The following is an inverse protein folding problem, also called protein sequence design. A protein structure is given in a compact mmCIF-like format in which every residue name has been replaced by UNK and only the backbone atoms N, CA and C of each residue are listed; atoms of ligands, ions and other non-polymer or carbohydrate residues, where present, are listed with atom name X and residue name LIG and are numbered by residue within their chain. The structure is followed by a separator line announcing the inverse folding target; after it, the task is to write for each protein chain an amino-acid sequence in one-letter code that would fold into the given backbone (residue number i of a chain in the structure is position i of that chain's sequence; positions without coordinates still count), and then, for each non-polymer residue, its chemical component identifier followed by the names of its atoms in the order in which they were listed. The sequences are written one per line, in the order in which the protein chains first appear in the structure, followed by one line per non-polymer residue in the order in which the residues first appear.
data_IF_387666511074
#
_entry.id   IF_387666511074
#
_cell.length_a   1.000
_cell.length_b   1.000
_cell.length_c   1.000
_cell.angle_alpha   90.00
_cell.angle_beta   90.00
_cell.angle_gamma   90.00
#
_symmetry.space_group_name_H-M   'P 1'
#
loop_
_entity.id
_entity.type
_entity.pdbx_description
1 polymer ?
#
# COMPACT_ATOMS: atom_id res chain seq x y z
N UNK A 1 1.92 -4.24 8.82
CA UNK A 1 1.97 -2.59 8.37
C UNK A 1 1.48 -3.09 6.87
N UNK A 2 -0.05 -2.44 6.53
CA UNK A 2 -0.12 -2.08 5.16
C UNK A 2 0.84 -0.95 4.70
N UNK A 3 1.32 -1.04 3.37
CA UNK A 3 2.07 -0.05 2.74
C UNK A 3 1.20 -0.14 0.88
N UNK A 4 1.63 0.45 0.27
CA UNK A 4 1.16 0.80 -1.24
C UNK A 4 0.72 -0.68 -1.53
N UNK A 5 1.70 -0.93 -1.69
CA UNK A 5 1.03 -2.75 -2.01
C UNK A 5 -0.07 -3.45 -1.60
N UNK A 6 -0.49 -3.34 -0.83
CA UNK A 6 -0.98 -4.36 0.60
C UNK A 6 -2.60 -3.62 -0.09
N UNK A 7 -2.33 -2.16 0.48
CA UNK A 7 -3.64 -1.12 0.27
C UNK A 7 -4.06 -1.02 -1.24
N UNK A 8 -3.43 -1.51 -2.16
CA UNK A 8 -3.75 -1.25 -3.77
C UNK A 8 -4.10 -2.62 -3.46
N UNK A 9 -3.55 -4.38 -3.52
CA UNK A 9 -4.99 -5.03 -3.14
C UNK A 9 -5.84 -4.88 -2.37
N UNK A 10 -6.05 -4.03 -1.68
CA UNK A 10 -7.20 -4.11 -0.56
C UNK A 10 -8.44 -3.55 -1.38
N UNK A 11 -7.82 -2.52 -2.20
CA UNK A 11 -8.67 -1.45 -3.45
C UNK A 11 -9.18 -2.29 -4.32
N UNK A 12 -8.25 -2.90 -5.15
CA UNK A 12 -8.97 -4.43 -5.82
C UNK A 12 -9.87 -5.01 -5.29
N UNK A 13 -9.06 -5.69 -4.13
CA UNK A 13 -10.43 -6.51 -3.58
C UNK A 13 -11.93 -5.78 -3.14
N UNK A 14 -11.93 -4.47 -2.90
CA UNK A 14 -13.52 -4.28 -2.83
C UNK A 14 -13.91 -3.24 -3.87
N UNK A 15 -13.24 -3.27 -4.93
CA UNK A 15 -13.43 -2.61 -6.23
C UNK A 15 -14.87 -3.17 -6.75
N UNK A 16 -15.03 -4.48 -6.50
CA UNK A 16 -16.75 -5.10 -6.98
C UNK A 16 -18.02 -4.64 -6.51
N UNK A 17 -17.85 -3.68 -5.28
CA UNK A 17 -18.87 -2.86 -4.65
C UNK A 17 -19.18 -1.99 -5.49
N UNK A 18 -18.52 -1.23 -6.46
CA UNK A 18 -19.09 -0.29 -7.52
C UNK A 18 -20.05 -0.50 -7.95
N UNK A 19 -21.23 0.64 -7.91
CA UNK A 19 -22.76 0.29 -8.01
C UNK A 19 -23.45 -0.10 -6.67
N UNK A 20 -22.99 -0.88 -5.52
CA UNK A 20 -24.22 -1.12 -5.01
C UNK A 20 -23.95 0.15 -3.98
N UNK A 21 -25.41 0.04 -3.77
CA UNK A 21 -25.71 0.59 -2.46
C UNK A 21 -26.01 0.60 -0.61
N UNK A 22 -25.17 1.65 -0.09
CA UNK A 22 -25.32 0.97 1.20
C UNK A 22 -26.76 1.39 2.01
N UNK A 23 -27.07 0.24 2.45
CA UNK A 23 -28.08 0.10 3.63
C UNK A 23 -27.81 0.13 4.90
N UNK A 24 -26.53 0.09 5.41
CA UNK A 24 -26.33 0.74 6.82
C UNK A 24 -25.02 0.46 7.13
N UNK A 25 -24.59 1.60 8.15
CA UNK A 25 -23.00 1.89 8.29
C UNK A 25 -23.19 1.46 10.02
N UNK A 26 -22.31 0.61 10.73
CA UNK A 26 -22.92 0.10 12.10
C UNK A 26 -21.06 -0.22 12.64
N UNK A 27 -20.77 0.31 13.70
CA UNK A 27 -19.48 -0.15 14.71
C UNK A 27 -19.72 -1.25 15.54
N UNK A 28 -19.97 -2.46 15.07
CA UNK A 28 -20.19 -3.75 16.05
C UNK A 28 -19.05 -3.43 17.14
N UNK A 29 -20.11 -3.86 18.23
CA UNK A 29 -19.20 -4.11 19.76
C UNK A 29 -17.50 -4.43 19.14
N UNK A 30 -16.97 -3.72 20.04
CA UNK A 30 -15.29 -4.28 20.20
C UNK A 30 -14.46 -3.81 21.75
N UNK A 31 -14.13 -4.86 22.48
CA UNK A 31 -13.61 -4.25 23.75
C UNK A 31 -12.20 -3.71 23.46
N UNK A 32 -11.45 -3.51 22.61
CA UNK A 32 -10.28 -2.87 22.12
C UNK A 32 -10.36 -1.56 21.65
N UNK A 33 -9.05 -0.85 22.17
CA UNK A 33 -9.29 0.53 21.61
C UNK A 33 -10.18 0.92 20.76
N UNK A 34 -11.06 1.82 20.22
CA UNK A 34 -11.43 2.35 19.08
C UNK A 34 -10.54 3.38 18.40
N UNK A 35 -11.20 2.64 17.00
CA UNK A 35 -10.40 3.86 15.97
C UNK A 35 -10.95 4.98 15.97
N UNK A 36 -10.51 5.66 15.47
CA UNK A 36 -10.57 7.47 14.66
C UNK A 36 -12.11 6.72 13.30
N UNK A 37 -12.62 7.15 14.01
CA UNK A 37 -14.51 7.10 13.30
C UNK A 37 -14.61 8.48 13.18
N UNK A 38 -14.53 9.23 11.79
CA UNK A 38 -15.36 10.65 11.89
C UNK A 38 -16.24 10.88 10.39
N UNK A 39 -17.48 11.21 10.69
CA UNK A 39 -18.10 11.77 12.04
C UNK A 39 -18.13 10.29 12.57
N UNK A 40 -19.29 10.34 13.80
CA UNK A 40 -18.99 9.32 14.84
C UNK A 40 -20.03 8.33 14.40
N UNK A 41 -20.51 7.19 14.42
CA UNK A 41 -21.36 6.22 13.45
C UNK A 41 -23.06 6.56 13.87
N UNK A 42 -23.05 7.47 14.62
CA UNK A 42 -24.91 7.55 13.85
C UNK A 42 -24.89 9.00 13.01
N UNK A 43 -23.90 9.88 12.68
CA UNK A 43 -23.91 10.60 12.11
C UNK A 43 -23.44 10.35 10.23
N UNK A 44 -22.56 9.28 10.37
CA UNK A 44 -21.80 8.52 9.58
C UNK A 44 -23.18 7.57 9.07
N UNK A 45 -23.63 6.94 9.32
CA UNK A 45 -24.54 5.90 8.87
C UNK A 45 -25.63 6.85 8.05
N UNK A 46 -26.40 7.94 8.67
CA UNK A 46 -27.26 8.98 8.37
C UNK A 46 -26.79 9.13 6.61
N UNK A 47 -25.09 9.64 6.63
CA UNK A 47 -24.47 10.31 5.53
C UNK A 47 -24.15 9.42 4.90
N UNK A 48 -24.03 8.21 5.06
CA UNK A 48 -23.53 7.72 3.85
C UNK A 48 -25.21 6.10 3.83
N UNK A 49 -26.03 6.11 4.05
CA UNK A 49 -27.47 5.07 4.06
C UNK A 49 -28.23 5.93 2.64
N UNK A 50 -28.93 4.96 1.85
CA UNK A 50 -29.19 5.52 0.35
C UNK A 50 -28.31 5.18 -0.57
N UNK A 51 -26.75 5.83 -0.05
CA UNK A 51 -25.86 6.52 -1.16
C UNK A 51 -25.09 5.17 -2.27
N UNK A 52 -25.43 5.41 -3.37
CA UNK A 52 -24.41 4.71 -3.99
C UNK A 52 -23.03 4.61 -4.66
N UNK A 53 -22.27 3.67 -4.19
CA UNK A 53 -20.99 3.36 -4.85
C UNK A 53 -20.01 3.94 -5.82
N UNK A 54 -19.26 5.29 -6.09
CA UNK A 54 -19.77 5.39 -7.35
C UNK A 54 -18.20 4.69 -7.78
N UNK A 55 -17.31 5.01 -6.92
CA UNK A 55 -15.47 4.58 -7.68
C UNK A 55 -15.11 3.93 -6.06
N UNK A 56 -13.96 2.86 -6.39
CA UNK A 56 -13.09 2.73 -5.44
C UNK A 56 -12.00 2.84 -5.98
N UNK A 57 -11.11 3.46 -5.32
CA UNK A 57 -9.72 4.22 -5.58
C UNK A 57 -8.79 4.16 -4.40
N UNK A 58 -7.55 4.66 -4.61
CA UNK A 58 -6.32 4.78 -3.78
C UNK A 58 -5.85 6.02 -3.68
N UNK A 59 -5.31 6.37 -2.81
CA UNK A 59 -4.17 7.33 -2.37
C UNK A 59 -3.23 7.04 -1.32
N UNK A 60 -2.09 6.28 -1.82
CA UNK A 60 -1.01 6.28 -1.14
C UNK A 60 -1.23 5.18 -0.34
N UNK A 61 -1.23 5.28 1.09
CA UNK A 61 -1.84 4.08 2.12
C UNK A 61 -3.06 4.27 2.39
N UNK A 62 -4.28 4.39 1.79
CA UNK A 62 -5.73 4.83 1.77
C UNK A 62 -6.29 3.94 0.83
N UNK A 63 -7.65 3.61 1.14
CA UNK A 63 -8.38 2.83 0.34
C UNK A 63 -9.68 4.08 0.28
N UNK A 64 -9.69 4.70 -0.94
CA UNK A 64 -10.97 5.50 -1.02
C UNK A 64 -12.45 4.73 -1.67
N UNK A 65 -13.56 5.28 -0.97
CA UNK A 65 -14.86 4.92 -1.94
C UNK A 65 -15.47 5.95 -1.89
N UNK A 66 -15.56 6.43 -2.89
CA UNK A 66 -16.65 7.71 -3.71
C UNK A 66 -18.33 7.41 -3.61
N UNK A 67 -18.79 7.80 -2.89
CA UNK A 67 -20.33 7.96 -3.12
C UNK A 67 -21.01 8.94 -4.50
N UNK A 68 -22.17 8.94 -4.65
CA UNK A 68 -22.91 9.00 -5.67
C UNK A 68 -23.19 10.63 -5.62
N UNK A 69 -23.34 11.20 -4.57
CA UNK A 69 -22.92 12.89 -3.83
C UNK A 69 -21.40 13.53 -3.98
N UNK A 70 -20.72 12.53 -4.37
CA UNK A 70 -19.54 13.38 -4.17
C UNK A 70 -18.41 13.28 -2.74
N UNK A 71 -19.12 12.98 -1.44
CA UNK A 71 -18.53 12.67 -0.31
C UNK A 71 -17.54 11.11 -0.89
N UNK A 72 -16.24 11.32 0.22
CA UNK A 72 -15.55 9.54 -0.24
C UNK A 72 -15.09 9.35 1.23
N UNK A 73 -15.43 7.93 1.19
CA UNK A 73 -14.75 7.59 2.75
C UNK A 73 -13.29 7.35 2.51
N UNK A 74 -12.80 7.40 3.39
CA UNK A 74 -10.98 7.58 2.94
C UNK A 74 -10.74 6.58 4.65
N UNK A 75 -10.11 5.48 3.95
CA UNK A 75 -9.89 4.21 4.94
C UNK A 75 -8.27 4.07 5.17
N UNK A 76 -7.95 4.22 6.13
CA UNK A 76 -6.05 4.35 6.46
C UNK A 76 -6.05 3.16 7.80
N UNK A 77 -5.88 1.78 6.89
CA UNK A 77 -5.70 0.51 7.45
C UNK A 77 -4.35 0.59 8.69
N UNK A 78 -3.47 1.63 8.29
CA UNK A 78 -2.69 1.77 9.16
C UNK A 78 -1.49 0.36 9.58
N UNK A 79 -1.48 -0.42 10.55
CA UNK A 79 -0.53 -1.30 11.00
C UNK A 79 -1.02 -2.56 10.98
N UNK A 80 -2.78 -2.75 11.08
CA UNK A 80 -2.98 -4.28 11.13
C UNK A 80 -5.10 -4.04 10.28
N UNK A 81 -4.97 -2.77 9.62
CA UNK A 81 -6.14 -2.80 9.21
C UNK A 81 -6.49 -3.56 7.88
N UNK A 82 -7.79 -3.84 7.42
CA UNK A 82 -7.84 -5.04 6.66
C UNK A 82 -9.52 -4.49 5.74
N UNK A 83 -9.60 -4.08 4.63
CA UNK A 83 -10.55 -3.94 4.07
C UNK A 83 -11.10 -4.83 3.39
N UNK A 84 -12.36 -5.52 3.52
CA UNK A 84 -12.65 -6.85 3.31
C UNK A 84 -13.65 -6.99 2.57
N UNK A 85 -14.50 -7.91 1.48
CA UNK A 85 -15.69 -8.57 1.30
C UNK A 85 -16.16 -9.52 1.47
N UNK A 86 -15.18 -10.32 1.79
CA UNK A 86 -15.24 -11.43 2.69
C UNK A 86 -15.31 -11.50 4.01
N UNK A 87 -15.32 -13.15 5.30
CA UNK A 87 -15.04 -13.27 6.32
C UNK A 87 -13.71 -12.53 6.52
N UNK A 88 -13.91 -11.63 8.13
CA UNK A 88 -12.44 -11.43 8.66
C UNK A 88 -11.91 -12.37 9.10
N UNK A 89 -10.85 -12.15 10.01
CA UNK A 89 -9.94 -12.88 10.03
C UNK A 89 -10.59 -13.41 11.59
N UNK A 90 -11.84 -12.86 12.44
CA UNK A 90 -12.38 -13.21 13.42
C UNK A 90 -13.46 -11.41 14.04
N UNK A 91 -14.79 -12.04 14.41
CA UNK A 91 -15.55 -11.00 15.03
C UNK A 91 -15.47 -9.43 16.14
N UNK A 92 -14.13 -10.42 16.83
CA UNK A 92 -13.70 -9.47 17.89
C UNK A 92 -12.47 -8.05 17.56
N UNK A 93 -12.23 -7.84 16.28
CA UNK A 93 -11.69 -6.32 15.57
C UNK A 93 -12.64 -5.89 14.63
N UNK A 94 -13.65 -6.70 14.46
CA UNK A 94 -14.69 -5.98 13.47
C UNK A 94 -14.46 -4.14 13.74
N UNK A 95 -14.22 -3.35 12.73
CA UNK A 95 -14.16 -1.51 13.57
C UNK A 95 -15.74 -1.16 12.60
N UNK A 96 -16.01 -1.41 11.68
CA UNK A 96 -16.73 -0.59 11.28
C UNK A 96 -17.36 -1.85 9.70
N UNK A 97 -18.67 -1.89 10.09
CA UNK A 97 -19.56 -2.77 9.03
C UNK A 97 -20.78 -1.82 7.95
N UNK A 98 -20.50 -1.74 6.79
CA UNK A 98 -21.45 -1.24 5.94
C UNK A 98 -22.58 -2.57 4.90
N UNK A 99 -23.45 -2.26 5.46
CA UNK A 99 -24.68 -3.62 4.50
C UNK A 99 -24.74 -2.90 3.45
N UNK A 100 -24.40 -3.63 2.05
CA UNK A 100 -24.73 -3.38 0.93
C UNK A 100 -25.55 -4.09 -0.06
N UNK A 101 -26.37 -3.45 -0.95
CA UNK A 101 -27.31 -3.70 -1.68
C UNK A 101 -27.03 -3.49 -3.27
N UNK A 102 -27.95 -4.28 -4.23
CA UNK A 102 -27.24 -3.65 -5.78
C UNK A 102 -26.77 -4.95 -6.48
N UNK A 103 -26.13 -5.90 -5.75
CA UNK A 103 -24.91 -6.70 -5.90
C UNK A 103 -24.53 -8.04 -5.56
N UNK A 104 -23.77 -8.70 -5.36
CA UNK A 104 -23.63 -9.82 -5.07
C UNK A 104 -22.78 -9.98 -3.80
N UNK A 105 -22.28 -8.67 -3.01
CA UNK A 105 -21.93 -8.30 -1.81
C UNK A 105 -22.70 -8.29 -1.01
N UNK A 106 -22.60 -8.53 -0.04
CA UNK A 106 -23.85 -7.89 1.07
C UNK A 106 -23.51 -7.19 2.35
N UNK A 107 -21.97 -7.22 2.04
CA UNK A 107 -20.90 -6.60 3.39
C UNK A 107 -19.54 -5.50 2.59
N UNK A 108 -19.30 -4.73 3.46
CA UNK A 108 -17.70 -4.21 3.55
C UNK A 108 -17.47 -3.86 4.68
N UNK A 109 -16.53 -4.55 5.32
CA UNK A 109 -15.89 -4.63 6.78
C UNK A 109 -14.50 -4.22 6.88
N UNK A 110 -14.50 -3.71 7.88
CA UNK A 110 -12.83 -2.54 8.11
C UNK A 110 -12.62 -3.53 9.50
N UNK A 111 -11.38 -4.31 9.30
CA UNK A 111 -10.80 -5.07 10.24
C UNK A 111 -9.51 -4.36 10.97
N UNK A 112 -9.48 -4.54 12.11
CA UNK A 112 -8.33 -3.86 12.94
C UNK A 112 -8.38 -4.23 14.24
N UNK A 113 -6.86 -5.10 14.88
CA UNK A 113 -6.56 -5.69 15.74
C UNK A 113 -6.08 -4.80 16.44
N UNK A 114 -5.11 -3.49 16.10
CA UNK A 114 -4.86 -2.69 17.37
C UNK A 114 -5.25 -1.26 16.92
N UNK A 115 -6.74 -1.44 16.23
CA UNK A 115 -7.57 0.07 16.44
C UNK A 115 -6.57 1.24 16.77
N UNK A 116 -6.04 1.07 15.34
CA UNK A 116 -4.64 2.52 15.49
C UNK A 116 -5.55 2.57 13.73
N UNK A 117 -6.01 2.27 12.80
CA UNK A 117 -6.97 2.44 11.98
C UNK A 117 -7.78 3.76 12.01
N UNK A 118 -8.24 4.37 10.41
CA UNK A 118 -9.11 5.23 10.48
C UNK A 118 -9.85 5.59 9.58
N UNK A 119 -11.35 5.62 9.74
CA UNK A 119 -11.93 5.88 8.79
C UNK A 119 -12.85 7.58 8.75
N UNK A 120 -12.82 8.07 7.88
CA UNK A 120 -12.96 9.55 7.40
C UNK A 120 -14.04 9.91 6.38
N UNK A 121 -15.04 9.83 7.09
CA UNK A 121 -15.98 10.57 5.39
C UNK A 121 -16.01 11.75 5.45
N UNK A 122 -15.45 12.48 3.77
CA UNK A 122 -15.11 13.53 3.76
C UNK A 122 -15.72 14.47 2.51
N UNK A 123 -16.16 15.58 2.36
CA UNK A 123 -16.74 16.46 1.19
C UNK A 123 -15.34 16.23 0.53
N UNK A 124 -15.96 17.06 -0.83
CA UNK A 124 -14.35 17.05 -1.93
C UNK A 124 -13.91 18.20 -1.64
N UNK A 125 -13.81 18.84 -0.55
CA UNK A 125 -12.93 20.57 -0.88
C UNK A 125 -12.30 19.80 1.29
N UNK A 126 -13.14 18.71 2.07
CA UNK A 126 -12.55 18.19 2.95
C UNK A 126 -11.54 17.26 2.31
N UNK A 127 -11.60 16.43 1.43
CA UNK A 127 -10.32 15.65 0.78
C UNK A 127 -9.36 15.85 0.06
N UNK A 128 -9.73 17.15 -0.48
CA UNK A 128 -8.40 17.81 -0.73
C UNK A 128 -7.43 18.51 0.17
N UNK A 129 -8.10 19.59 0.84
CA UNK A 129 -7.54 20.26 2.28
C UNK A 129 -6.80 19.26 3.24
N UNK A 130 -7.07 17.55 3.33
CA UNK A 130 -6.90 17.08 4.63
C UNK A 130 -6.30 16.04 4.30
N UNK A 131 -6.48 15.50 2.90
CA UNK A 131 -5.72 14.69 2.61
C UNK A 131 -4.97 14.45 1.37
N UNK A 132 -4.92 15.07 0.11
CA UNK A 132 -4.94 15.11 -0.88
C UNK A 132 -3.50 16.56 -0.73
N UNK A 133 -4.07 17.63 -0.18
CA UNK A 133 -2.86 18.73 -0.06
C UNK A 133 -1.82 18.60 0.61
N UNK A 134 -1.59 17.23 1.86
CA UNK A 134 -0.83 16.69 2.71
C UNK A 134 -0.23 16.00 2.26
N UNK A 135 -0.12 15.05 1.23
CA UNK A 135 0.30 14.42 0.60
C UNK A 135 1.23 14.57 -0.37
N UNK A 136 2.59 13.37 -0.77
CA UNK A 136 3.16 14.16 -1.75
C UNK A 136 2.35 13.29 -3.09
N UNK A 137 3.36 13.42 -4.35
CA UNK A 137 2.87 12.71 -5.44
C UNK A 137 2.63 11.26 -5.19
N UNK A 138 1.78 10.25 -5.35
CA UNK A 138 1.61 8.79 -5.25
C UNK A 138 3.09 8.05 -5.74
N UNK A 139 3.60 7.12 -5.28
CA UNK A 139 4.67 6.40 -5.16
C UNK A 139 4.70 5.66 -7.11
N UNK A 140 3.81 5.31 -7.32
CA UNK A 140 3.06 5.12 -8.33
C UNK A 140 3.55 5.80 -9.40
N UNK A 141 2.98 6.93 -9.58
CA UNK A 141 3.13 8.06 -10.21
C UNK A 141 3.76 9.09 -10.65
N UNK A 142 4.76 9.31 -9.24
CA UNK A 142 5.67 10.31 -9.32
C UNK A 142 6.63 10.13 -10.21
N UNK A 143 7.55 11.05 -10.75
CA UNK A 143 8.26 11.23 -11.37
C UNK A 143 9.90 10.90 -11.08
N UNK A 144 11.05 10.99 -11.71
CA UNK A 144 12.27 11.47 -11.03
C UNK A 144 12.67 12.65 -10.94
N UNK A 145 11.91 13.52 -11.90
CA UNK A 145 12.25 15.09 -11.28
C UNK A 145 11.72 15.15 -10.38
N UNK A 146 10.34 14.80 -9.89
CA UNK A 146 9.68 15.17 -9.21
C UNK A 146 9.78 14.47 -7.76
N UNK A 147 10.50 13.50 -7.73
CA UNK A 147 11.19 13.42 -6.46
C UNK A 147 12.46 13.84 -5.84
N UNK A 148 13.58 13.95 -6.78
CA UNK A 148 14.48 14.68 -6.75
C UNK A 148 14.31 15.89 -6.56
N UNK A 149 13.37 16.77 -7.09
CA UNK A 149 13.48 18.43 -6.53
C UNK A 149 13.05 18.50 -5.24
N UNK A 150 12.14 17.61 -4.71
CA UNK A 150 11.19 17.57 -3.35
C UNK A 150 12.20 17.34 -2.53
N UNK A 151 13.63 16.18 -2.69
CA UNK A 151 14.63 16.00 -1.81
C UNK A 151 15.64 16.13 -1.77
N UNK A 152 16.28 16.76 -3.15
CA UNK A 152 17.65 17.29 -3.31
C UNK A 152 18.41 18.05 -2.28
N UNK A 153 17.73 18.80 -1.57
CA UNK A 153 18.47 19.76 -0.57
C UNK A 153 18.12 19.35 1.06
N UNK A 154 17.47 18.06 0.85
CA UNK A 154 17.33 17.50 2.30
C UNK A 154 18.55 16.95 3.25
N UNK A 155 18.74 17.37 4.18
CA UNK A 155 20.07 16.80 4.79
C UNK A 155 19.46 15.55 5.83
N UNK A 156 18.44 15.21 5.33
CA UNK A 156 17.86 13.66 5.74
C UNK A 156 18.75 12.70 5.02
N UNK A 157 18.83 11.20 5.40
CA UNK A 157 19.34 10.08 5.21
C UNK A 157 18.15 9.73 4.29
N UNK A 158 18.38 9.26 2.99
CA UNK A 158 17.54 8.51 1.83
C UNK A 158 16.07 8.00 2.50
N UNK A 159 16.58 7.10 3.44
CA UNK A 159 15.67 5.68 3.24
C UNK A 159 14.74 6.54 4.74
N UNK A 160 15.34 7.67 5.23
CA UNK A 160 14.26 8.44 6.06
C UNK A 160 13.38 8.95 5.65
N UNK A 161 13.80 9.97 4.06
CA UNK A 161 13.05 10.98 3.31
C UNK A 161 12.45 9.89 2.42
N UNK A 162 12.33 8.68 2.33
CA UNK A 162 11.59 8.14 1.44
C UNK A 162 9.84 7.61 2.34
N UNK A 163 10.21 7.62 3.81
CA UNK A 163 9.18 7.46 4.60
C UNK A 163 8.32 8.69 4.76
N UNK A 164 8.29 9.80 4.37
CA UNK A 164 7.40 11.11 4.32
C UNK A 164 6.95 11.21 3.61
N UNK A 165 5.51 10.94 4.13
CA UNK A 165 4.44 10.69 3.40
C UNK A 165 3.59 11.94 2.35
N UNK A 166 4.54 13.23 2.82
CA UNK A 166 4.31 14.34 2.32
C UNK A 166 5.44 15.10 1.23
N UNK A 167 6.55 13.70 1.00
CA UNK A 167 7.41 14.17 -0.16
C UNK A 167 6.93 12.98 -1.25
N UNK A 168 6.48 11.97 -0.78
CA UNK A 168 5.76 10.48 -1.78
C UNK A 168 4.96 9.22 -0.81
N UNK A 169 4.01 10.06 -1.65
CA UNK A 169 2.73 8.71 -0.36
C UNK A 169 3.09 7.29 -1.07
N UNK A 170 2.68 6.68 -0.19
CA UNK A 170 2.65 4.96 -0.19
C UNK A 170 3.72 4.29 0.20
N UNK A 171 5.18 4.43 0.27
CA UNK A 171 6.09 4.02 0.67
C UNK A 171 6.51 4.00 2.32
N UNK A 172 6.25 2.61 2.43
CA UNK A 172 6.81 2.43 4.35
C UNK A 172 8.41 1.70 4.50
N UNK A 173 8.34 1.06 5.31
CA UNK A 173 9.52 0.99 5.89
C UNK A 173 9.97 -0.30 5.13
N UNK A 174 9.26 -1.11 5.02
CA UNK A 174 9.84 -2.30 4.32
C UNK A 174 9.98 -1.94 2.67
N UNK A 175 9.06 -1.55 1.96
CA UNK A 175 9.26 -1.04 0.63
C UNK A 175 10.55 -0.45 0.54
N UNK A 176 10.85 1.01 0.93
CA UNK A 176 12.53 1.43 1.63
C UNK A 176 13.43 1.09 1.40
N UNK A 177 13.15 -0.20 2.55
CA UNK A 177 14.01 -1.08 2.25
C UNK A 177 14.73 -1.58 1.19
N UNK A 178 14.06 -2.10 0.93
CA UNK A 178 13.71 -3.56 -1.03
C UNK A 178 14.04 -2.22 -1.66
N UNK A 179 13.48 -1.11 -2.29
CA UNK A 179 13.91 -0.09 -2.99
C UNK A 179 15.42 0.34 -2.99
N UNK A 180 15.69 0.69 -2.04
CA UNK A 180 17.06 1.37 -1.74
C UNK A 180 17.98 0.14 -2.19
N UNK A 181 17.96 -1.36 -1.95
CA UNK A 181 18.69 -2.37 -2.23
C UNK A 181 18.93 -2.60 -3.57
N UNK A 182 17.65 -2.54 -3.95
CA UNK A 182 17.15 -3.05 -6.07
C UNK A 182 18.59 -1.50 -6.59
N UNK A 183 18.24 -0.75 -6.06
CA UNK A 183 18.93 1.25 -6.63
C UNK A 183 20.21 1.17 -6.33
N UNK A 184 20.67 0.23 -5.18
CA UNK A 184 22.25 -0.38 -5.10
C UNK A 184 22.10 1.42 -4.00
N UNK A 185 21.64 1.57 -3.59
CA UNK A 185 21.81 3.04 -2.49
C UNK A 185 22.16 2.97 -0.89
N UNK A 186 23.20 3.45 -0.32
CA UNK A 186 23.21 3.24 1.28
C UNK A 186 21.90 4.04 2.01
N UNK A 187 21.21 3.41 2.33
CA UNK A 187 20.12 3.70 3.25
C UNK A 187 20.90 5.47 4.40
N UNK A 188 21.55 5.43 4.63
CA UNK A 188 22.39 6.48 5.39
C UNK A 188 22.81 7.67 4.45
N UNK A 189 22.67 7.68 2.73
CA UNK A 189 23.04 8.46 2.61
C UNK A 189 22.41 9.57 2.34
N UNK A 190 22.55 11.07 2.69
CA UNK A 190 21.70 11.76 2.62
C UNK A 190 21.24 12.64 1.38
N UNK A 191 20.28 13.23 1.18
CA UNK A 191 19.18 13.17 -0.43
C UNK A 191 20.00 14.33 -0.93
N UNK A 192 21.12 15.64 -0.05
CA UNK A 192 21.67 16.56 -0.54
C UNK A 192 23.25 16.19 -1.05
N UNK A 193 23.57 14.54 -1.19
CA UNK A 193 24.63 13.59 -1.41
C UNK A 193 24.35 12.76 -2.46
N UNK A 194 23.48 12.64 -3.38
CA UNK A 194 22.42 11.86 -4.10
C UNK A 194 22.84 12.60 -5.34
N UNK A 195 23.66 11.78 -6.49
CA UNK A 195 23.72 12.29 -8.00
C UNK A 195 22.61 12.04 -8.76
N UNK A 196 22.44 12.48 -9.96
CA UNK A 196 21.17 12.47 -10.86
C UNK A 196 20.83 10.60 -10.98
N UNK A 197 21.96 10.29 -10.95
CA UNK A 197 22.19 8.49 -11.41
C UNK A 197 21.56 7.70 -10.43
N UNK A 198 21.34 8.48 -8.75
CA UNK A 198 21.46 7.65 -7.99
C UNK A 198 20.02 7.69 -8.00
N UNK A 199 19.38 9.40 -8.09
CA UNK A 199 17.77 9.66 -7.97
C UNK A 199 17.03 8.46 -9.35
N UNK A 200 17.64 8.39 -10.39
CA UNK A 200 17.08 8.08 -11.35
C UNK A 200 16.81 6.03 -11.23
N UNK A 201 17.99 5.75 -10.66
CA UNK A 201 17.75 4.29 -9.71
C UNK A 201 16.83 4.26 -8.42
N UNK A 202 16.59 4.85 -7.82
CA UNK A 202 15.98 5.38 -7.05
C UNK A 202 14.03 5.06 -7.31
N UNK A 203 14.07 6.16 -8.57
CA UNK A 203 13.08 6.02 -8.96
C UNK A 203 12.38 4.61 -9.91
N UNK A 204 13.47 4.25 -10.76
CA UNK A 204 13.03 3.54 -11.12
C UNK A 204 12.63 1.78 -10.52
N UNK A 205 13.78 1.39 -9.37
CA UNK A 205 13.68 0.70 -8.35
C UNK A 205 12.58 0.74 -7.84
N UNK A 206 12.03 2.09 -7.05
CA UNK A 206 10.19 1.94 -6.40
C UNK A 206 9.39 1.52 -7.87
N UNK A 207 9.12 2.34 -9.04
CA UNK A 207 8.71 1.57 -9.66
C UNK A 207 8.51 -0.56 -9.76
N UNK A 208 9.77 -0.24 -9.51
CA UNK A 208 9.74 -2.17 -9.95
C UNK A 208 9.30 -3.21 -8.80
N UNK A 209 10.03 -2.76 -7.95
CA UNK A 209 9.88 -3.20 -6.00
C UNK A 209 7.93 -2.79 -5.96
N UNK A 210 7.21 -1.76 -6.14
CA UNK A 210 6.11 -1.41 -5.97
C UNK A 210 5.49 -2.43 -6.87
N UNK A 211 5.63 -2.71 -7.99
CA UNK A 211 5.19 -3.33 -9.34
C UNK A 211 4.71 -5.26 -8.43
N UNK A 212 6.39 -5.52 -8.37
CA UNK A 212 6.64 -6.97 -8.01
C UNK A 212 5.32 -7.09 -7.15
N UNK A 213 5.48 -5.97 -5.76
CA UNK A 213 4.97 -6.32 -4.86
C UNK A 213 3.17 -6.39 -4.37
N UNK A 214 2.68 -5.63 -5.79
CA UNK A 214 1.27 -5.73 -6.16
C UNK A 214 1.30 -6.93 -6.84
N UNK A 215 1.61 -7.30 -7.86
CA UNK A 215 1.48 -8.86 -8.39
C UNK A 215 1.70 -9.84 -7.02
N UNK A 216 2.42 -9.81 -6.44
CA UNK A 216 2.33 -10.28 -5.44
C UNK A 216 1.42 -10.29 -4.16
N UNK A 217 0.53 -9.71 -4.28
CA UNK A 217 -0.51 -9.01 -3.31
C UNK A 217 -0.24 -8.43 -2.04
N UNK A 218 1.05 -8.07 -2.03
CA UNK A 218 1.91 -7.64 -0.67
C UNK A 218 2.61 -8.75 -0.12
N UNK A 219 2.91 -8.20 1.17
CA UNK A 219 3.80 -8.97 2.07
C UNK A 219 3.14 -9.31 3.59
N UNK A 220 3.05 -10.41 3.71
CA UNK A 220 2.85 -10.86 4.75
C UNK A 220 3.59 -10.83 5.94
N UNK A 221 3.85 -10.50 7.43
CA UNK A 221 5.00 -10.23 7.92
C UNK A 221 4.84 -11.61 8.97
N UNK A 222 5.89 -11.89 9.71
CA UNK A 222 5.79 -12.86 10.75
C UNK A 222 5.01 -12.67 12.13
N UNK A 223 4.00 -11.54 11.97
CA UNK A 223 3.24 -11.23 12.88
C UNK A 223 1.69 -12.05 12.15
N UNK A 224 1.40 -12.43 10.83
CA UNK A 224 0.48 -12.76 10.33
C UNK A 224 -0.82 -11.93 10.17
N UNK A 225 -0.59 -10.66 10.08
CA UNK A 225 -1.51 -9.81 10.55
C UNK A 225 -2.15 -9.33 9.40
N UNK A 226 -1.04 -9.17 7.80
CA UNK A 226 -1.45 -8.72 6.28
C UNK A 226 -2.48 -9.88 5.82
N UNK A 227 -3.45 -9.78 5.04
CA UNK A 227 -4.69 -10.88 4.58
C UNK A 227 -4.78 -9.77 3.10
N UNK A 228 -4.70 -10.57 2.17
CA UNK A 228 -5.34 -10.73 0.75
C UNK A 228 -6.73 -10.67 0.81
N UNK A 229 -7.66 -9.83 -0.02
CA UNK A 229 -9.19 -10.17 -0.37
C UNK A 229 -10.07 -10.84 -0.19
N UNK A 230 -9.27 -12.16 -0.37
CA UNK A 230 -9.73 -13.73 -0.13
C UNK A 230 -9.32 -13.77 1.44
N UNK A 231 -8.77 -13.33 2.12
CA UNK A 231 -8.44 -13.70 3.70
C UNK A 231 -7.13 -14.28 3.67
N UNK A 232 -6.54 -14.87 2.45
CA UNK A 232 -5.37 -15.30 2.15
C UNK A 232 -4.09 -14.42 2.54
N UNK A 233 -2.77 -15.25 2.61
CA UNK A 233 -1.30 -14.14 2.34
C UNK A 233 -1.33 -13.62 1.14
N UNK A 234 -0.54 -12.46 1.80
CA UNK A 234 0.09 -11.86 0.46
C UNK A 234 1.76 -13.02 0.05
N UNK A 235 2.38 -12.99 -1.06
CA UNK A 235 3.71 -13.42 -1.45
C UNK A 235 4.73 -12.74 -1.37
N UNK A 236 4.59 -11.60 -1.35
CA UNK A 236 6.22 -10.85 -1.79
C UNK A 236 6.92 -10.91 -0.28
N UNK A 237 6.82 -11.63 0.94
CA UNK A 237 7.54 -11.85 1.51
C UNK A 237 8.75 -13.05 1.63
N UNK A 238 8.56 -13.82 0.24
CA UNK A 238 9.37 -14.55 -0.23
C UNK A 238 10.63 -14.14 -1.24
N UNK A 239 10.10 -13.15 -1.79
CA UNK A 239 11.11 -11.95 -2.51
C UNK A 239 11.82 -10.95 -1.98
N UNK A 240 11.63 -10.62 -0.49
CA UNK A 240 12.49 -9.93 0.68
C UNK A 240 13.98 -9.98 0.23
N UNK A 241 14.56 -9.15 -0.35
CA UNK A 241 15.93 -8.98 -0.31
C UNK A 241 16.89 -8.61 0.78
N UNK A 242 16.55 -7.63 1.78
CA UNK A 242 17.27 -7.60 2.99
C UNK A 242 16.35 -7.41 3.99
N UNK A 243 14.87 -6.95 3.61
CA UNK A 243 13.53 -6.48 4.99
C UNK A 243 13.56 -8.26 5.82
N UNK A 244 13.58 -7.52 6.93
CA UNK A 244 14.07 -8.76 7.78
C UNK A 244 14.62 -9.83 8.13
N UNK A 245 16.05 -9.74 7.24
CA UNK A 245 16.60 -10.45 7.17
C UNK A 245 18.25 -10.55 7.73
N UNK A 246 18.64 -9.84 8.57
CA UNK A 246 19.79 -9.45 9.37
C UNK A 246 20.66 -10.42 9.86
N UNK A 247 21.98 -10.22 9.61
CA UNK A 247 22.77 -11.90 9.52
C UNK A 247 22.78 -12.54 8.67
N UNK A 248 21.66 -12.45 7.54
CA UNK A 248 21.63 -13.20 6.54
C UNK A 248 22.82 -13.21 5.57
N UNK A 249 23.06 -14.21 4.44
CA UNK A 249 23.96 -14.01 3.15
C UNK A 249 23.22 -12.75 2.49
N UNK A 250 23.76 -11.99 1.76
CA UNK A 250 22.84 -10.79 0.24
C UNK A 250 23.35 -11.99 -0.90
N UNK A 251 22.01 -12.14 -0.81
CA UNK A 251 21.28 -12.93 -2.02
C UNK A 251 21.67 -12.36 -3.34
N UNK A 252 22.27 -10.75 -3.42
CA UNK A 252 22.78 -10.27 -4.86
C UNK A 252 24.34 -10.90 -4.93
N UNK A 253 25.14 -10.63 -3.63
CA UNK A 253 26.48 -10.47 -3.72
C UNK A 253 27.36 -11.67 -3.15
N UNK A 254 26.03 -12.61 -2.49
CA UNK A 254 26.60 -14.07 -1.66
C UNK A 254 28.25 -13.55 -0.80
N UNK A 255 28.66 -12.86 -0.61
CA UNK A 255 29.67 -11.97 -0.14
C UNK A 255 29.33 -11.62 1.48
N UNK A 256 28.42 -10.40 1.43
CA UNK A 256 28.17 -9.61 2.23
C UNK A 256 27.36 -10.05 2.98
N UNK A 257 26.81 -9.57 4.19
CA UNK A 257 26.05 -10.17 5.34
C UNK A 257 25.08 -8.65 5.54
N UNK A 258 23.67 -8.83 5.69
CA UNK A 258 22.44 -8.15 5.82
C UNK A 258 22.66 -7.30 7.05
N UNK A 259 22.86 -5.95 6.82
CA UNK A 259 22.84 -5.29 8.26
C UNK A 259 21.56 -4.87 9.08
N UNK A 260 21.42 -4.57 10.22
CA UNK A 260 20.02 -4.10 10.40
C UNK A 260 20.62 -2.52 11.53
N UNK A 261 19.78 -1.66 11.31
CA UNK A 261 20.22 -0.43 12.13
C UNK A 261 19.05 0.60 12.71
N UNK A 262 19.04 1.30 13.25
CA UNK A 262 17.58 1.96 13.46
C UNK A 262 17.82 3.47 12.82
N UNK A 263 17.23 3.89 11.79
CA UNK A 263 16.73 5.11 11.64
C UNK A 263 15.55 5.85 12.24
N UNK A 264 15.71 7.21 12.49
CA UNK A 264 14.45 7.76 13.11
C UNK A 264 13.59 7.00 13.62
N UNK A 265 13.92 5.95 14.86
CA UNK A 265 13.07 5.10 15.43
C UNK A 265 12.54 4.11 14.94
N UNK A 266 12.71 3.66 13.31
CA UNK A 266 12.57 2.42 12.50
C UNK A 266 13.82 1.75 12.10
N UNK A 267 13.52 0.24 12.05
CA UNK A 267 14.60 -0.63 11.82
C UNK A 267 14.67 -0.48 10.36
N UNK A 268 16.26 -0.90 9.79
CA UNK A 268 16.50 -0.19 8.58
C UNK A 268 17.75 -1.46 8.24
N UNK A 269 16.87 -2.32 6.92
CA UNK A 269 17.94 -3.37 6.61
C UNK A 269 18.94 -2.90 5.12
N UNK A 270 19.96 -3.65 5.24
CA UNK A 270 20.59 -2.93 3.90
C UNK A 270 21.96 -4.48 3.60
N UNK A 271 22.46 -3.95 2.86
CA UNK A 271 23.88 -5.38 2.24
C UNK A 271 25.10 -3.94 1.97
N UNK A 272 25.99 -3.71 3.12
CA UNK A 272 26.94 -3.09 3.27
C UNK A 272 27.95 -2.79 2.06
N UNK A 273 28.13 -4.28 1.25
CA UNK A 273 28.98 -4.85 0.64
C UNK A 273 28.19 -4.17 -0.95
N UNK A 274 26.63 -4.46 -1.02
CA UNK A 274 25.90 -4.18 -2.35
C UNK A 274 25.49 -2.33 -2.35
N UNK A 275 25.34 -1.99 -1.26
CA UNK A 275 24.99 -0.30 -1.21
C UNK A 275 26.06 0.34 -0.30
N UNK A 276 26.99 0.64 -1.32
CA UNK A 276 28.24 1.66 -0.82
C UNK A 276 27.87 3.30 -0.68
N UNK A 277 28.54 3.68 -0.15
CA UNK A 277 28.84 5.25 -0.22
C UNK A 277 29.23 5.94 -1.07
N UNK A 278 30.27 5.58 -2.30
CA UNK A 278 31.06 5.58 -2.88
C UNK A 278 30.18 5.15 -4.24
N UNK A 279 28.95 4.75 -4.22
CA UNK A 279 27.61 4.58 -5.15
C UNK A 279 27.63 3.21 -5.43
N UNK A 280 27.42 2.92 -6.76
CA UNK A 280 27.18 1.53 -7.73
C UNK A 280 28.09 0.65 -7.46
N UNK A 281 27.05 -0.59 -7.08
CA UNK A 281 27.53 -2.09 -7.04
C UNK A 281 28.10 -2.59 -8.64
N UNK A 282 28.99 -3.17 -8.56
CA UNK A 282 29.29 -3.97 -10.35
C UNK A 282 27.89 -4.47 -10.82
N UNK A 283 27.25 -5.09 -10.10
CA UNK A 283 25.81 -5.59 -10.73
C UNK A 283 24.81 -5.08 -11.04
N UNK A 284 24.97 -3.59 -10.81
CA UNK A 284 23.91 -2.81 -11.14
C UNK A 284 24.22 -1.80 -12.63
N UNK A 285 23.41 -1.55 -13.30
CA UNK A 285 23.63 -1.33 -14.45
C UNK A 285 24.46 0.47 -14.43
N UNK A 286 24.94 0.65 -15.12
CA UNK A 286 25.70 2.03 -14.82
C UNK A 286 25.34 3.62 -15.69
N UNK A 287 24.36 3.17 -16.99
CA UNK A 287 23.45 4.06 -16.95
C UNK A 287 22.48 4.11 -18.25
N UNK A 288 21.49 4.21 -18.34
CA UNK A 288 20.48 4.43 -19.63
C UNK A 288 20.08 3.39 -20.27
N UNK A 289 20.25 2.06 -20.07
CA UNK A 289 19.23 1.39 -20.66
C UNK A 289 17.98 0.46 -19.30
N UNK A 290 17.48 1.44 -18.83
CA UNK A 290 16.65 1.26 -17.26
C UNK A 290 15.58 1.77 -18.68
N UNK A 291 14.69 1.25 -19.65
CA UNK A 291 13.36 1.00 -20.44
C UNK A 291 12.83 1.96 -19.96
N UNK A 292 11.84 2.29 -20.01
CA UNK A 292 10.66 3.03 -19.56
C UNK A 292 9.77 1.91 -18.75
N UNK A 293 9.52 2.60 -17.20
CA UNK A 293 8.94 1.44 -15.99
C UNK A 293 8.24 0.47 -16.59
N UNK A 294 8.68 -0.32 -16.38
CA UNK A 294 7.98 -2.10 -16.39
C UNK A 294 6.52 -1.98 -16.10
N UNK A 295 5.73 -1.97 -16.99
CA UNK A 295 4.15 -1.69 -17.20
C UNK A 295 3.52 -0.68 -16.32
N UNK A 296 3.43 0.25 -17.25
CA UNK A 296 2.05 0.65 -16.72
C UNK A 296 0.93 -0.22 -17.59
N UNK A 297 0.34 -1.02 -16.66
CA UNK A 297 -0.85 -1.68 -16.35
C UNK A 297 -2.13 -0.21 -16.40
N UNK A 298 -2.72 -0.48 -17.57
CA UNK A 298 -3.80 0.70 -18.27
C UNK A 298 -4.29 1.00 -16.74
N UNK A 299 -4.43 2.34 -16.44
CA UNK A 299 -4.56 3.13 -15.40
C UNK A 299 -5.69 4.20 -16.43
N UNK A 300 -6.09 3.37 -17.37
CA UNK A 300 -7.44 4.19 -17.98
C UNK A 300 -8.81 3.20 -17.54
N UNK A 301 -9.88 4.55 -17.56
CA UNK A 301 -11.04 4.30 -17.53
C UNK A 301 -11.61 3.91 -18.91
N UNK A 302 -12.25 2.77 -19.21
CA UNK A 302 -12.41 2.09 -20.33
C UNK A 302 -13.33 0.73 -19.92
N UNK A 303 -14.82 0.69 -20.79
CA UNK A 303 -15.26 -0.04 -20.22
C UNK A 303 -15.07 -1.14 -21.03
N UNK A 304 -14.99 -2.99 -20.99
CA UNK A 304 -14.88 -3.89 -21.61
C UNK A 304 -16.30 -4.97 -20.84
N UNK A 305 -16.18 -5.71 -21.95
CA UNK A 305 -18.00 -6.18 -22.20
C UNK A 305 -18.38 -7.59 -21.43
N UNK A 306 -19.56 -7.26 -20.58
CA UNK A 306 -19.86 -8.64 -20.38
C UNK A 306 -19.52 -9.68 -21.37
N UNK A 307 -19.33 -10.89 -20.50
CA UNK A 307 -19.49 -12.69 -21.81
C UNK A 307 -18.19 -13.08 -21.67
N UNK A 308 -17.82 -14.38 -20.52
CA UNK A 308 -17.56 -15.36 -21.09
C UNK A 308 -18.28 -16.28 -19.66
N UNK A 309 -18.60 -17.47 -19.99
CA UNK A 309 -19.43 -18.28 -18.96
C UNK A 309 -18.00 -19.15 -18.26
N UNK A 310 -18.19 -19.06 -16.63
CA UNK A 310 -17.39 -19.58 -15.40
C UNK A 310 -17.67 -21.17 -15.50
N UNK A 311 -16.95 -21.87 -16.04
CA UNK A 311 -16.53 -23.37 -15.91
C UNK A 311 -16.64 -24.21 -14.60
N UNK A 312 -17.58 -24.69 -13.79
CA UNK A 312 -17.82 -25.61 -13.00
C UNK A 312 -17.14 -26.60 -12.90
N UNK A 313 -16.12 -26.80 -11.42
CA UNK A 313 -14.91 -27.76 -11.54
C UNK A 313 -16.64 -29.38 -10.98
N UNK A 314 -16.46 -30.41 -12.06
CA UNK A 314 -17.36 -31.46 -12.02
C UNK A 314 -16.75 -32.34 -10.49
N UNK A 315 -17.94 -32.55 -9.73
CA UNK A 315 -17.88 -33.42 -8.59
C UNK A 315 -17.15 -34.78 -9.04
N UNK A 316 -15.90 -34.85 -8.19
CA UNK A 316 -15.93 -37.09 -8.31
C UNK A 316 -16.69 -37.72 -6.68
N UNK A 317 -17.52 -38.32 -7.81
CA UNK A 317 -17.62 -39.08 -6.91
C UNK A 317 -17.19 -40.58 -6.46
N UNK A 318 -17.04 -41.16 -5.39
CA UNK A 318 -16.75 -41.94 -4.79
C UNK A 318 -16.61 -43.29 -6.01
N UNK A 319 -15.39 -44.26 -5.92
CA UNK A 319 -15.37 -45.58 -5.99
C UNK A 319 -13.56 -46.30 -5.63
#
# INVERSE_FOLDING_TARGET
MPELPEVETMRRGVEPIVGHRILAAEQPPCEKRPILLQPGIAQFDACVRGQQVRAVGRLGKRVLIELQDGQTLVIEPRMTGLVLLSDPPGPEHLRLRLRLAGGPHRELLFWDRRGLGTVRLLKPSQLEQQVRGRLGEDAMRISTGQLRDRLRLSRRPIKVALLDQSVVAGIGNLYAAEILFVAGVDPRTRCDRLTGPQWQRIWWATGQVLGEAIEHEGSTLSDGTYRNALNQQGGYQNYHRVYDRANQKCRRCDSGVIRRIVQAQRSTFFCPSCQRKTGLHASIPRDSSFGGRPNRGTLEHGSLPLDAPIRTPLASENR
#
